data_IF_814039386025
#
_entry.id   IF_814039386025
#
_cell.length_a   1.000
_cell.length_b   1.000
_cell.length_c   1.000
_cell.angle_alpha   90.00
_cell.angle_beta   90.00
_cell.angle_gamma   90.00
#
_symmetry.space_group_name_H-M   'P 1'
#
loop_
_entity.id
_entity.type
_entity.pdbx_description
1 polymer ?
#
# COMPACT_ATOMS: atom_id res chain seq x y z
N UNK A 1 -6.07 4.32 -14.41
CA UNK A 1 -6.23 4.81 -13.23
C UNK A 1 -6.40 3.36 -12.85
N UNK A 2 -5.23 2.75 -11.85
CA UNK A 2 -5.93 1.40 -10.84
C UNK A 2 -6.37 2.24 -9.28
N UNK A 3 -7.12 1.46 -8.47
CA UNK A 3 -7.24 2.03 -7.36
C UNK A 3 -5.81 2.65 -6.38
N UNK A 4 -4.51 2.15 -6.36
CA UNK A 4 -3.23 2.74 -5.95
C UNK A 4 -3.10 4.02 -6.66
N UNK A 5 -3.46 4.59 -7.80
CA UNK A 5 -3.21 6.14 -8.21
C UNK A 5 -4.36 6.62 -8.11
N UNK A 6 -5.70 6.33 -7.67
CA UNK A 6 -6.50 7.15 -7.16
C UNK A 6 -6.82 7.28 -5.64
N UNK A 7 -5.98 6.14 -4.85
CA UNK A 7 -4.92 6.77 -3.16
C UNK A 7 -4.36 7.58 -3.19
N UNK A 8 -3.35 7.42 -3.79
CA UNK A 8 -2.15 8.61 -4.58
C UNK A 8 -2.71 9.48 -4.83
N UNK A 9 -3.46 9.81 -5.46
CA UNK A 9 -3.83 10.93 -5.54
C UNK A 9 -4.71 12.03 -4.89
N UNK A 10 -5.27 11.21 -3.77
CA UNK A 10 -6.03 11.80 -2.95
C UNK A 10 -5.24 12.23 -1.67
N UNK A 11 -4.36 11.22 -1.30
CA UNK A 11 -3.35 11.98 -0.26
C UNK A 11 -2.64 13.29 -0.73
N UNK A 12 -1.71 13.07 -2.16
CA UNK A 12 -1.36 13.87 -2.78
C UNK A 12 -1.74 15.60 -2.62
N UNK A 13 -3.19 15.01 -3.49
CA UNK A 13 -4.14 16.37 -3.28
C UNK A 13 -4.09 17.59 -2.07
N UNK A 14 -4.82 16.37 -1.03
CA UNK A 14 -4.87 16.76 0.44
C UNK A 14 -3.82 17.52 1.02
N UNK A 15 -2.20 16.91 0.57
CA UNK A 15 -1.18 17.22 1.42
C UNK A 15 -0.10 18.27 0.44
N UNK A 16 -0.79 18.71 -0.35
CA UNK A 16 -0.08 19.71 -1.50
C UNK A 16 -0.10 20.72 -0.52
N UNK A 17 -1.90 20.95 -0.31
CA UNK A 17 -1.72 22.40 0.30
C UNK A 17 -0.64 22.89 1.13
N UNK A 18 -0.49 22.14 1.96
CA UNK A 18 0.28 22.16 3.28
C UNK A 18 1.51 21.85 3.23
N UNK A 19 2.50 20.77 2.31
CA UNK A 19 3.37 20.43 2.12
C UNK A 19 4.31 20.82 0.81
N UNK A 20 3.77 21.15 -0.45
CA UNK A 20 4.20 21.61 -1.14
C UNK A 20 4.66 19.91 -2.27
N UNK A 21 6.06 19.70 -1.96
CA UNK A 21 7.17 18.82 -2.82
C UNK A 21 7.23 17.84 -1.72
N UNK A 22 6.80 17.90 -0.46
CA UNK A 22 6.86 16.79 0.18
C UNK A 22 5.59 16.01 0.14
N UNK A 23 4.97 16.36 -0.25
CA UNK A 23 3.21 15.67 -0.36
C UNK A 23 3.30 14.79 -1.27
N UNK A 24 4.08 14.49 -2.25
CA UNK A 24 4.41 13.59 -3.03
C UNK A 24 5.02 12.57 -2.06
N UNK A 25 5.78 12.76 -1.64
CA UNK A 25 6.88 11.46 -0.98
C UNK A 25 6.03 11.11 -0.21
N UNK A 26 5.12 11.97 0.79
CA UNK A 26 3.88 11.09 1.72
C UNK A 26 2.98 10.22 0.52
N UNK A 27 2.55 10.95 0.01
CA UNK A 27 1.91 10.09 -0.85
C UNK A 27 2.11 8.71 -1.76
N UNK A 28 3.35 8.46 -1.92
CA UNK A 28 4.35 7.36 -2.57
C UNK A 28 4.43 6.45 -1.28
N UNK A 29 4.89 7.07 0.28
CA UNK A 29 4.96 6.29 1.15
C UNK A 29 3.54 5.59 1.41
N UNK A 30 2.58 6.32 1.63
CA UNK A 30 1.53 5.69 1.95
C UNK A 30 1.00 4.70 1.58
N UNK A 31 1.06 4.88 -0.44
CA UNK A 31 0.79 3.98 -0.96
C UNK A 31 1.65 2.61 -1.04
N UNK A 32 2.70 2.34 -0.77
CA UNK A 32 3.72 1.83 -0.64
C UNK A 32 3.37 0.70 0.76
N UNK A 33 3.32 1.82 1.77
CA UNK A 33 3.02 1.20 3.56
C UNK A 33 1.91 0.23 2.95
N UNK A 34 0.66 0.92 2.27
CA UNK A 34 -0.55 0.12 2.06
C UNK A 34 -0.89 -1.23 1.03
N UNK A 35 0.49 -1.30 0.34
CA UNK A 35 0.77 -2.20 -0.46
C UNK A 35 1.59 -3.30 0.11
N UNK A 36 2.55 -2.90 0.93
CA UNK A 36 3.41 -3.75 1.64
C UNK A 36 1.86 -4.61 3.11
N UNK A 37 1.79 -4.07 3.48
CA UNK A 37 0.31 -4.38 4.82
C UNK A 37 -0.77 -5.05 4.19
N UNK A 38 -0.72 -5.26 2.76
CA UNK A 38 -1.85 -6.25 2.02
C UNK A 38 -1.16 -7.52 1.86
N UNK A 39 0.39 -7.08 1.17
CA UNK A 39 1.11 -8.12 0.65
C UNK A 39 1.59 -9.06 1.88
N UNK A 40 1.36 -8.78 3.27
CA UNK A 40 1.96 -8.87 4.64
C UNK A 40 0.37 -10.02 5.22
N UNK A 41 -0.63 -9.49 4.76
CA UNK A 41 -1.93 -9.87 5.42
C UNK A 41 -2.35 -11.08 4.62
N UNK A 42 -1.91 -11.29 3.21
CA UNK A 42 -2.14 -12.22 2.43
C UNK A 42 -1.14 -13.17 3.02
N UNK A 43 0.01 -13.11 3.37
CA UNK A 43 1.26 -13.76 3.41
C UNK A 43 1.02 -14.68 4.72
N UNK A 44 0.62 -13.60 5.63
CA UNK A 44 0.18 -14.48 7.20
C UNK A 44 -1.16 -14.86 6.84
N UNK A 45 -2.43 -14.66 6.38
CA UNK A 45 -3.38 -15.31 5.80
C UNK A 45 -2.99 -17.22 5.38
N UNK A 46 -2.25 -16.80 4.25
CA UNK A 46 -1.70 -18.38 3.85
C UNK A 46 -0.91 -19.17 4.19
N UNK A 47 0.29 -18.38 5.30
CA UNK A 47 1.03 -19.38 6.24
C UNK A 47 -0.28 -20.04 7.54
N UNK A 48 -1.39 -19.12 7.91
CA UNK A 48 -2.10 -19.89 8.75
C UNK A 48 -3.04 -20.87 7.90
N UNK A 49 -3.27 -21.00 6.77
CA UNK A 49 -4.24 -21.62 6.32
C UNK A 49 -3.07 -23.09 5.52
N UNK A 50 -2.06 -22.73 5.30
CA UNK A 50 -0.92 -23.92 4.80
C UNK A 50 -1.07 -25.05 6.03
N UNK A 51 -0.34 -24.11 7.23
CA UNK A 51 -0.42 -24.78 8.72
C UNK A 51 -1.51 -25.49 9.03
N UNK A 52 -2.75 -25.39 8.32
CA UNK A 52 -3.90 -26.16 8.93
C UNK A 52 -4.23 -27.34 7.81
N UNK A 53 -3.71 -27.14 6.56
CA UNK A 53 -3.80 -27.94 5.06
C UNK A 53 -2.03 -29.15 5.55
N UNK A 54 -1.56 -28.93 6.81
CA UNK A 54 -0.56 -29.77 6.78
C UNK A 54 0.68 -29.76 5.47
N UNK A 55 0.61 -28.63 4.59
CA UNK A 55 1.54 -28.51 3.40
C UNK A 55 2.91 -28.06 4.04
N UNK A 56 4.03 -28.75 3.62
CA UNK A 56 5.55 -28.33 3.51
C UNK A 56 5.62 -26.67 3.30
N UNK A 57 5.98 -26.27 3.73
CA UNK A 57 5.80 -24.56 3.60
C UNK A 57 7.25 -24.08 4.11
N UNK A 58 7.80 -22.99 3.31
CA UNK A 58 9.17 -22.24 3.19
C UNK A 58 9.26 -22.01 4.97
N UNK A 59 10.85 -22.01 4.87
CA UNK A 59 11.13 -21.40 6.41
C UNK A 59 10.53 -20.33 7.07
N UNK A 60 10.05 -20.10 8.41
CA UNK A 60 9.99 -18.63 8.83
C UNK A 60 10.70 -17.58 8.39
N UNK A 61 12.00 -17.77 8.18
CA UNK A 61 12.99 -16.68 8.08
C UNK A 61 12.68 -16.52 6.58
N UNK A 62 12.96 -17.76 5.49
CA UNK A 62 12.86 -17.32 4.59
C UNK A 62 11.98 -16.82 4.01
N UNK A 63 10.76 -16.25 4.46
CA UNK A 63 9.66 -15.80 4.27
C UNK A 63 9.86 -14.49 4.68
N UNK A 64 10.41 -14.16 5.63
CA UNK A 64 10.30 -12.92 5.95
C UNK A 64 11.22 -12.08 5.43
N UNK A 65 12.34 -12.70 5.01
CA UNK A 65 13.07 -12.07 3.53
C UNK A 65 12.76 -12.05 2.50
N UNK A 66 11.44 -12.93 1.89
CA UNK A 66 11.23 -12.83 0.88
C UNK A 66 10.04 -11.54 1.22
N UNK A 67 9.40 -11.24 1.96
CA UNK A 67 8.91 -10.59 2.25
C UNK A 67 9.66 -8.79 2.38
N UNK A 68 10.45 -8.94 2.66
CA UNK A 68 11.61 -7.64 2.89
C UNK A 68 11.97 -7.48 1.12
N UNK A 69 12.38 -8.42 0.58
CA UNK A 69 13.13 -8.13 -1.00
C UNK A 69 11.37 -7.78 -1.85
N UNK A 70 9.91 -7.99 -1.35
CA UNK A 70 8.90 -7.49 -2.17
C UNK A 70 8.98 -6.42 -1.99
N UNK A 71 9.09 -5.84 -0.70
CA UNK A 71 8.56 -4.59 0.00
C UNK A 71 9.76 -3.32 -0.68
N UNK A 72 10.75 -4.00 -0.62
CA UNK A 72 11.86 -2.75 -1.25
C UNK A 72 11.33 -2.68 -2.71
N UNK A 73 11.17 -3.98 -3.34
CA UNK A 73 10.89 -3.83 -5.12
C UNK A 73 9.32 -3.08 -5.15
N UNK A 74 8.31 -2.94 -3.90
CA UNK A 74 6.98 -2.19 -4.03
C UNK A 74 7.45 -0.50 -4.12
N UNK A 75 8.25 -0.61 -3.03
CA UNK A 75 8.84 1.28 -2.69
C UNK A 75 9.32 1.56 -3.96
N UNK A 76 10.39 1.01 -4.69
CA UNK A 76 11.16 1.07 -5.77
C UNK A 76 10.42 1.61 -7.17
N UNK A 77 9.25 0.63 -7.56
CA UNK A 77 8.21 0.54 -8.38
C UNK A 77 7.47 2.07 -8.31
N UNK A 78 7.11 2.17 -6.64
CA UNK A 78 6.09 2.83 -6.42
C UNK A 78 6.60 4.31 -7.16
N UNK A 79 8.17 4.63 -6.10
CA UNK A 79 8.66 5.79 -7.05
C UNK A 79 8.95 6.42 -7.67
N UNK A 80 8.87 4.80 -8.62
CA UNK A 80 9.40 5.34 -10.16
C UNK A 80 8.28 5.96 -11.12
N UNK A 81 6.99 4.91 -10.77
CA UNK A 81 5.84 5.26 -11.40
C UNK A 81 4.88 6.43 -10.64
N UNK A 82 5.41 6.94 -9.62
CA UNK A 82 4.68 8.46 -9.58
C UNK A 82 5.76 9.73 -9.33
N UNK A 83 6.83 9.68 -9.92
CA UNK A 83 7.96 10.56 -9.80
C UNK A 83 8.03 11.54 -11.32
N UNK A 84 7.71 10.58 -12.08
CA UNK A 84 7.76 10.83 -13.74
C UNK A 84 6.17 11.25 -14.25
N UNK A 85 6.59 10.95 -15.56
CA UNK A 85 5.32 11.23 -16.57
C UNK A 85 4.23 11.14 -16.47
N UNK A 86 3.88 9.65 -15.38
CA UNK A 86 2.49 9.14 -14.91
C UNK A 86 2.07 10.05 -14.19
N UNK A 87 2.69 10.76 -12.99
CA UNK A 87 2.01 11.72 -12.06
C UNK A 87 1.08 12.71 -13.04
N UNK A 88 2.05 12.98 -14.02
CA UNK A 88 1.30 14.61 -14.64
C UNK A 88 0.03 13.74 -15.14
N UNK A 89 0.03 12.66 -16.15
CA UNK A 89 -1.15 11.62 -16.57
C UNK A 89 -2.10 11.75 -15.53
N UNK A 90 -1.71 11.15 -14.43
CA UNK A 90 -2.60 11.17 -13.12
C UNK A 90 -3.64 12.30 -12.63
N UNK A 91 -2.54 13.42 -12.56
CA UNK A 91 -3.12 14.64 -11.95
C UNK A 91 -4.20 15.47 -13.41
N UNK A 92 -3.97 15.29 -14.55
CA UNK A 92 -4.82 15.79 -15.42
C UNK A 92 -5.59 15.15 -15.42
N UNK A 93 -5.63 13.83 -15.63
CA UNK A 93 -6.75 12.88 -15.47
C UNK A 93 -8.38 13.20 -14.17
N UNK A 94 -7.33 13.27 -13.49
CA UNK A 94 -8.76 13.89 -12.28
C UNK A 94 -8.86 14.88 -11.87
N UNK A 95 -8.27 16.04 -12.91
CA UNK A 95 -8.87 17.40 -12.63
C UNK A 95 -10.15 17.31 -14.10
N UNK A 96 -10.03 16.29 -14.99
CA UNK A 96 -11.03 16.01 -15.97
C UNK A 96 -12.38 15.17 -15.11
N UNK A 97 -12.28 14.41 -14.70
CA UNK A 97 -13.08 13.92 -13.44
C UNK A 97 -13.13 14.42 -11.95
N UNK A 98 -14.46 15.49 -11.73
CA UNK A 98 -14.46 15.96 -10.53
C UNK A 98 -14.01 14.83 -9.29
N UNK A 99 -12.57 15.25 -9.04
CA UNK A 99 -12.01 14.07 -8.16
C UNK A 99 -13.05 13.53 -7.15
N UNK A 100 -12.82 12.21 -7.24
CA UNK A 100 -13.65 11.60 -5.94
C UNK A 100 -13.01 11.71 -4.35
N UNK A 101 -13.07 12.76 -3.81
CA UNK A 101 -12.87 13.04 -2.72
C UNK A 101 -12.93 12.13 -1.60
N UNK A 102 -12.04 11.10 -1.04
CA UNK A 102 -11.96 10.31 -0.32
C UNK A 102 -11.94 11.23 1.75
N UNK A 103 -12.80 10.87 2.04
CA UNK A 103 -12.21 11.31 3.60
C UNK A 103 -11.14 11.25 4.12
N UNK A 104 -10.33 12.19 4.42
CA UNK A 104 -9.33 11.74 5.01
C UNK A 104 -8.92 10.73 6.69
N UNK A 105 -10.12 10.53 7.33
CA UNK A 105 -10.47 9.36 8.26
C UNK A 105 -10.68 8.18 7.20
N UNK A 106 -10.98 8.17 6.42
CA UNK A 106 -11.38 6.87 5.71
C UNK A 106 -9.68 6.58 5.07
N UNK A 107 -9.13 6.99 4.52
CA UNK A 107 -8.12 7.18 4.27
C UNK A 107 -6.69 6.39 4.94
N UNK A 108 -7.42 6.78 5.99
CA UNK A 108 -6.21 6.55 7.32
C UNK A 108 -6.63 4.98 8.09
N UNK A 109 -8.31 4.89 7.68
CA UNK A 109 -8.49 4.02 8.85
C UNK A 109 -8.26 2.90 7.18
N UNK A 110 -7.89 2.50 6.07
CA UNK A 110 -7.58 1.73 5.49
C UNK A 110 -6.10 1.12 5.91
N UNK A 111 -5.61 1.34 5.95
CA UNK A 111 -3.75 0.77 6.65
C UNK A 111 -4.30 0.39 7.81
N UNK A 112 -4.98 1.22 8.99
CA UNK A 112 -5.23 0.58 10.34
C UNK A 112 -5.77 -0.59 10.82
N UNK A 113 -6.89 -0.47 9.88
CA UNK A 113 -7.71 -2.07 9.93
C UNK A 113 -6.73 -3.27 9.18
N UNK A 114 -6.17 -2.58 7.98
CA UNK A 114 -5.33 -4.21 7.49
C UNK A 114 -4.37 -4.26 8.89
N UNK A 115 -3.67 -3.60 9.66
CA UNK A 115 -2.72 -3.72 10.91
C UNK A 115 -3.32 -4.51 11.50
N UNK A 116 -4.81 -4.27 11.64
CA UNK A 116 -5.50 -4.87 13.10
C UNK A 116 -5.85 -6.06 12.64
N UNK A 117 -5.96 -6.28 11.25
CA UNK A 117 -5.99 -7.64 10.69
C UNK A 117 -5.42 -8.62 10.58
N UNK A 118 -3.90 -8.22 10.17
CA UNK A 118 -2.80 -8.28 10.37
C UNK A 118 -2.56 -8.94 11.37
N UNK A 119 -2.90 -8.20 12.97
CA UNK A 119 -2.37 -8.72 14.04
C UNK A 119 -3.61 -10.16 14.52
N UNK A 120 -4.59 -9.56 14.28
CA UNK A 120 -5.51 -10.84 14.57
C UNK A 120 -5.29 -12.14 13.88
N UNK A 121 -5.13 -12.46 12.39
CA UNK A 121 -4.76 -13.66 11.92
C UNK A 121 -3.34 -13.94 12.35
N UNK A 122 -2.23 -13.16 12.91
CA UNK A 122 -0.85 -13.88 13.53
C UNK A 122 -1.21 -14.28 14.61
N UNK A 123 -1.86 -13.92 14.85
CA UNK A 123 -2.43 -14.54 16.46
C UNK A 123 -2.72 -15.82 16.10
N UNK A 124 -3.84 -16.60 15.43
CA UNK A 124 -4.46 -17.89 14.72
C UNK A 124 -3.22 -18.39 13.79
N UNK A 125 -1.72 -18.00 13.79
CA UNK A 125 -0.62 -19.00 12.88
C UNK A 125 0.25 -19.49 13.83
#
# INVERSE_FOLDING_TARGET
MNLFDVLFYNIFSRYKAKYKQKANTIAITYVSVFQCSLLLLLGVFFAGFFRQMHMVTISREKAWILFALIAVFIFFKNWMQYTGKRRMMINAKMNKKKAQHYSLWLLWLLPLATWGLIYVLFQAV
#
